data_IF_683868128289
#
_entry.id   IF_683868128289
#
_cell.length_a   1.000
_cell.length_b   1.000
_cell.length_c   1.000
_cell.angle_alpha   90.00
_cell.angle_beta   90.00
_cell.angle_gamma   90.00
#
_symmetry.space_group_name_H-M   'P 1'
#
loop_
_entity.id
_entity.type
_entity.pdbx_description
1 polymer ?
#
# COMPACT_ATOMS: atom_id res chain seq x y z
N UNK A 1 13.57 10.62 6.96
CA UNK A 1 13.16 9.09 7.14
C UNK A 1 11.95 9.53 5.77
N UNK A 2 11.86 8.27 5.07
CA UNK A 2 10.63 8.42 3.89
C UNK A 2 9.85 7.88 4.60
N UNK A 3 8.55 8.75 4.58
CA UNK A 3 7.53 8.26 5.59
C UNK A 3 6.35 7.30 5.22
N UNK A 4 6.73 6.08 5.51
CA UNK A 4 5.48 4.99 4.11
C UNK A 4 4.18 5.05 5.20
N UNK A 5 3.27 5.25 4.98
CA UNK A 5 2.14 4.95 5.61
C UNK A 5 0.87 4.06 4.64
N UNK A 6 -0.15 3.23 5.30
CA UNK A 6 -0.70 2.41 4.40
C UNK A 6 -2.37 3.12 5.40
N UNK A 7 -3.42 2.87 4.52
CA UNK A 7 -4.36 3.19 4.79
C UNK A 7 -4.93 1.89 3.80
N UNK A 8 -6.84 1.24 4.46
CA UNK A 8 -7.67 0.76 4.47
C UNK A 8 -8.84 1.80 4.08
N UNK A 9 -9.13 1.54 2.74
CA UNK A 9 -10.43 2.92 2.08
C UNK A 9 -11.57 1.85 1.74
N UNK A 10 -12.40 2.42 2.28
CA UNK A 10 -14.06 1.81 2.25
C UNK A 10 -14.91 2.81 1.23
N UNK A 11 -14.94 1.90 0.12
CA UNK A 11 -15.45 3.19 -1.25
C UNK A 11 -17.21 3.26 -0.76
N UNK A 12 -17.71 4.79 -0.27
CA UNK A 12 -19.15 4.57 -0.01
C UNK A 12 -20.42 4.65 -1.23
N UNK A 13 -19.40 3.59 -2.01
CA UNK A 13 -20.73 2.65 -3.11
C UNK A 13 -20.75 1.48 -2.72
N UNK A 14 -21.70 0.87 -2.65
CA UNK A 14 -22.01 -0.72 -2.48
C UNK A 14 -21.68 -1.88 -3.72
N UNK A 15 -21.09 -2.64 -3.17
CA UNK A 15 -20.31 -3.11 -4.39
C UNK A 15 -19.17 -2.95 -4.49
N UNK A 16 -18.07 -2.24 -4.43
CA UNK A 16 -16.88 -1.80 -4.71
C UNK A 16 -16.02 -2.82 -3.30
N UNK A 17 -14.93 -3.48 -3.58
CA UNK A 17 -14.25 -4.03 -2.83
C UNK A 17 -13.65 -2.75 -1.85
N UNK A 18 -13.01 -2.72 -0.77
CA UNK A 18 -11.79 -2.36 -0.08
C UNK A 18 -10.89 -2.01 -0.76
N UNK A 19 -9.92 -0.53 -0.36
CA UNK A 19 -8.91 -0.37 -1.09
C UNK A 19 -7.79 -0.74 -0.15
N UNK A 20 -7.02 -1.42 -0.56
CA UNK A 20 -5.34 -1.20 0.16
C UNK A 20 -4.62 -0.68 -0.23
N UNK A 21 -4.09 0.85 0.14
CA UNK A 21 -3.45 1.56 -0.44
C UNK A 21 -1.84 1.79 0.48
N UNK A 22 -0.82 2.21 -0.22
CA UNK A 22 0.16 2.74 0.20
C UNK A 22 1.38 4.15 -0.16
N UNK A 23 1.54 4.90 0.69
CA UNK A 23 1.48 6.37 0.09
C UNK A 23 3.58 6.02 0.46
N UNK A 24 3.85 6.62 -0.12
CA UNK A 24 5.51 7.31 0.57
C UNK A 24 5.46 9.13 -0.03
N UNK A 25 5.93 9.72 1.39
CA UNK A 25 5.98 11.06 0.77
C UNK A 25 4.87 11.67 0.35
N UNK A 26 3.78 11.51 0.68
CA UNK A 26 2.16 11.29 0.21
C UNK A 26 2.01 11.11 -1.14
N UNK A 27 2.59 10.17 -2.04
CA UNK A 27 2.66 9.68 -3.41
C UNK A 27 2.15 8.27 -2.92
N UNK A 28 0.92 8.25 -3.80
CA UNK A 28 1.00 6.59 -4.01
C UNK A 28 1.29 5.86 -4.45
N UNK A 29 2.18 4.74 -3.78
CA UNK A 29 2.84 3.70 -4.15
C UNK A 29 2.26 2.17 -5.29
N UNK A 30 1.23 1.98 -4.20
CA UNK A 30 0.24 0.89 -4.41
C UNK A 30 -0.75 0.78 -3.85
N UNK A 31 -1.89 0.40 -4.75
CA UNK A 31 -3.12 0.25 -4.09
C UNK A 31 -4.08 -0.88 -5.43
N UNK A 32 -4.73 -1.79 -4.04
CA UNK A 32 -5.12 -3.01 -4.11
C UNK A 32 -6.45 -3.26 -3.84
N UNK A 33 -7.34 -3.83 -4.97
CA UNK A 33 -8.92 -4.45 -4.22
C UNK A 33 -8.32 -5.77 -3.20
N UNK A 34 -9.22 -5.48 -2.06
CA UNK A 34 -9.29 -6.47 -0.97
C UNK A 34 -10.77 -6.57 -0.54
N UNK A 35 -10.66 -7.89 -0.36
CA UNK A 35 -12.52 -8.40 0.01
C UNK A 35 -13.19 -7.69 1.60
N UNK A 36 -12.09 -7.84 2.47
CA UNK A 36 -11.62 -7.46 3.70
C UNK A 36 -10.94 -6.18 4.13
N UNK A 37 -11.14 -5.68 5.50
CA UNK A 37 -10.32 -4.91 5.96
C UNK A 37 -8.88 -5.23 6.33
N UNK A 38 -9.64 -6.84 7.33
CA UNK A 38 -8.55 -7.81 7.67
C UNK A 38 -7.58 -8.23 6.60
N UNK A 39 -7.98 -8.65 5.63
CA UNK A 39 -7.20 -9.22 4.18
C UNK A 39 -6.19 -7.97 3.86
N UNK A 40 -7.10 -6.41 4.08
CA UNK A 40 -6.23 -5.27 3.55
C UNK A 40 -4.85 -5.12 4.81
N UNK A 41 -5.44 -5.23 5.65
CA UNK A 41 -4.18 -5.00 7.07
C UNK A 41 -2.94 -6.04 6.56
N UNK A 42 -3.52 -7.11 6.35
CA UNK A 42 -2.88 -8.36 6.71
C UNK A 42 -1.77 -8.14 5.44
N UNK A 43 -2.12 -7.41 3.95
CA UNK A 43 -1.41 -7.24 3.01
C UNK A 43 -0.60 -5.66 3.53
N UNK A 44 -1.25 -4.90 3.59
CA UNK A 44 -0.25 -3.83 4.54
C UNK A 44 0.67 -4.09 5.21
N UNK A 45 0.62 -5.35 6.11
CA UNK A 45 1.49 -5.64 6.73
C UNK A 45 3.00 -6.51 6.21
N UNK A 46 2.66 -7.39 5.17
CA UNK A 46 3.36 -8.02 4.10
C UNK A 46 4.13 -6.94 3.49
N UNK A 47 3.98 -5.86 3.26
CA UNK A 47 3.99 -4.80 1.85
C UNK A 47 4.88 -3.69 2.88
N UNK A 48 4.91 -3.40 3.74
CA UNK A 48 5.96 -2.86 5.13
C UNK A 48 6.94 -3.53 5.55
N UNK A 49 6.80 -4.89 5.68
CA UNK A 49 8.33 -6.12 5.68
C UNK A 49 8.71 -5.59 4.59
N UNK A 50 8.42 -5.87 3.28
CA UNK A 50 8.98 -5.72 2.11
C UNK A 50 9.63 -4.54 1.51
N UNK A 51 8.77 -3.59 2.13
CA UNK A 51 9.37 -1.89 1.60
C UNK A 51 10.69 -1.69 1.75
N UNK A 52 11.62 -2.02 2.58
CA UNK A 52 13.01 -1.88 2.34
C UNK A 52 13.89 -2.05 0.96
N UNK A 53 13.11 -3.78 1.12
CA UNK A 53 13.96 -4.02 -0.45
C UNK A 53 13.01 -3.19 -1.65
N UNK A 54 11.86 -2.80 -1.51
CA UNK A 54 11.29 -2.05 -2.73
C UNK A 54 11.81 -0.78 -3.12
N UNK A 55 12.02 0.19 -1.80
CA UNK A 55 12.76 1.04 -2.05
C UNK A 55 14.29 1.09 -2.48
N UNK A 56 15.25 0.32 -1.93
CA UNK A 56 16.20 -0.28 -2.75
C UNK A 56 16.26 -0.49 -4.46
N UNK A 57 14.94 -1.14 -4.84
CA UNK A 57 15.23 -1.32 -5.95
C UNK A 57 14.87 -0.38 -6.54
N UNK A 58 13.61 0.38 -6.37
CA UNK A 58 13.20 2.23 -7.01
C UNK A 58 14.70 2.71 -7.52
N UNK A 59 15.68 2.57 -6.45
CA UNK A 59 16.54 3.72 -6.62
C UNK A 59 17.65 3.47 -6.91
N UNK A 60 17.59 1.90 -7.54
CA UNK A 60 18.41 1.36 -8.76
C UNK A 60 18.50 0.92 -10.00
N UNK A 61 17.22 1.65 -10.51
CA UNK A 61 16.30 1.61 -11.68
C UNK A 61 15.99 3.14 -12.41
N UNK A 62 17.07 3.71 -11.88
CA UNK A 62 16.86 5.24 -12.43
C UNK A 62 18.58 5.53 -13.11
N UNK A 63 19.08 4.12 -14.09
CA UNK A 63 19.96 4.76 -14.83
C UNK A 63 19.40 4.79 -16.07
#
# INVERSE_FOLDING_TARGET
>A
MANATGIIYDPPRAGFPYLAAVFMDGKLLHCEPVASVAEGEAMLAEVMREMPEMVKKAQQGED
#
